data_IF_316774935832
#
_entry.id   IF_316774935832
#
_cell.length_a   1.000
_cell.length_b   1.000
_cell.length_c   1.000
_cell.angle_alpha   90.00
_cell.angle_beta   90.00
_cell.angle_gamma   90.00
#
_symmetry.space_group_name_H-M   'P 1'
#
loop_
_entity.id
_entity.type
_entity.pdbx_description
1 polymer ?
#
# COMPACT_ATOMS: atom_id res chain seq x y z
N UNK A 1 -41.44 38.96 42.62
CA UNK A 1 -39.70 39.11 42.60
C UNK A 1 -39.48 38.34 41.13
N UNK A 2 -38.78 38.97 40.13
CA UNK A 2 -38.23 38.35 38.94
C UNK A 2 -36.82 38.20 39.40
N UNK A 3 -36.63 36.42 38.69
CA UNK A 3 -35.09 36.29 38.45
C UNK A 3 -35.14 35.26 37.38
N UNK A 4 -34.11 35.83 36.86
CA UNK A 4 -34.05 35.35 35.47
C UNK A 4 -33.52 34.02 34.88
N UNK A 5 -34.25 33.48 33.75
CA UNK A 5 -33.32 32.18 33.62
C UNK A 5 -31.99 32.71 32.92
N UNK A 6 -31.28 32.05 32.89
CA UNK A 6 -29.65 32.76 32.71
C UNK A 6 -29.51 31.40 31.33
N UNK A 7 -29.88 31.79 30.25
CA UNK A 7 -29.50 31.00 29.32
C UNK A 7 -27.94 31.41 28.89
N UNK A 8 -27.49 30.31 29.84
CA UNK A 8 -25.70 29.98 29.16
C UNK A 8 -26.33 28.73 27.77
N UNK A 9 -26.24 28.82 26.87
CA UNK A 9 -26.13 28.35 25.58
C UNK A 9 -24.90 27.28 25.87
N UNK A 10 -24.93 25.99 26.47
CA UNK A 10 -23.97 25.16 26.06
C UNK A 10 -23.75 25.24 24.86
N UNK A 11 -22.66 25.83 24.16
CA UNK A 11 -22.03 25.19 23.18
C UNK A 11 -21.82 23.38 23.36
N UNK A 12 -22.84 22.78 22.90
CA UNK A 12 -22.19 21.50 22.74
C UNK A 12 -20.79 21.55 22.33
N UNK A 13 -20.03 21.56 23.21
CA UNK A 13 -18.36 21.22 23.36
C UNK A 13 -18.58 19.59 22.16
N UNK A 14 -18.27 19.55 21.11
CA UNK A 14 -18.11 18.09 20.53
C UNK A 14 -17.01 17.48 21.58
N UNK A 15 -17.99 16.80 22.51
CA UNK A 15 -17.22 15.19 22.68
C UNK A 15 -16.10 14.60 21.86
N UNK A 16 -15.11 15.38 21.46
CA UNK A 16 -13.49 15.05 21.07
C UNK A 16 -13.75 13.19 21.47
N UNK A 17 -14.13 12.06 21.02
CA UNK A 17 -14.59 11.34 21.42
C UNK A 17 -12.80 11.10 21.46
N UNK A 18 -12.63 10.92 22.25
CA UNK A 18 -10.60 11.12 22.53
C UNK A 18 -10.56 9.04 22.19
N UNK A 19 -10.79 8.94 21.22
CA UNK A 19 -10.20 7.96 20.44
C UNK A 19 -9.23 7.41 20.09
N UNK A 20 -8.17 6.41 21.20
CA UNK A 20 -6.62 6.45 21.21
C UNK A 20 -6.12 5.82 19.48
N UNK A 21 -5.73 6.79 18.94
CA UNK A 21 -5.80 6.47 17.38
C UNK A 21 -4.36 5.33 17.44
N UNK A 22 -3.35 5.65 18.39
CA UNK A 22 -2.74 4.88 18.46
C UNK A 22 -2.59 2.87 18.41
N UNK A 23 -3.55 2.93 19.24
CA UNK A 23 -4.34 1.66 19.47
C UNK A 23 -4.61 0.51 18.12
N UNK A 24 -5.12 1.32 17.18
CA UNK A 24 -5.70 0.83 15.70
C UNK A 24 -4.82 1.02 14.81
N UNK A 25 -4.09 2.33 14.49
CA UNK A 25 -3.51 2.62 13.64
C UNK A 25 -1.90 2.89 13.85
N UNK A 26 -1.04 1.81 13.83
CA UNK A 26 0.20 2.17 13.52
C UNK A 26 0.84 2.62 12.04
N UNK A 27 0.94 3.88 11.88
CA UNK A 27 0.92 4.43 11.03
C UNK A 27 2.71 4.11 10.57
N UNK A 28 3.51 3.74 10.69
CA UNK A 28 4.82 3.57 10.35
C UNK A 28 4.63 2.30 9.20
N UNK A 29 4.06 1.31 9.40
CA UNK A 29 3.49 0.06 8.48
C UNK A 29 3.16 0.88 7.29
N UNK A 30 1.90 1.61 7.76
CA UNK A 30 1.03 1.99 6.79
C UNK A 30 1.60 2.78 5.87
N UNK A 31 3.06 3.62 5.98
CA UNK A 31 3.75 4.52 5.67
C UNK A 31 4.86 4.07 4.40
N UNK A 32 4.96 2.55 5.55
CA UNK A 32 6.02 1.69 4.61
C UNK A 32 5.37 0.76 3.37
N UNK A 33 4.54 0.19 3.48
CA UNK A 33 3.36 -0.43 2.34
C UNK A 33 3.25 0.60 1.54
N UNK A 34 2.73 2.37 1.48
CA UNK A 34 2.53 3.68 0.45
C UNK A 34 3.72 3.24 -0.17
N UNK A 35 5.19 3.93 0.52
CA UNK A 35 6.58 4.32 0.15
C UNK A 35 6.85 2.86 -0.99
N UNK A 36 6.78 1.69 -0.19
CA UNK A 36 7.20 0.22 -1.40
C UNK A 36 6.11 0.55 -2.76
N UNK A 37 5.28 0.91 -2.35
CA UNK A 37 4.42 0.84 -3.52
C UNK A 37 4.66 2.15 -4.51
N UNK A 38 4.89 2.99 -4.23
CA UNK A 38 5.36 3.82 -4.90
C UNK A 38 7.05 4.17 -5.64
N UNK A 39 7.54 3.60 -4.73
CA UNK A 39 8.67 3.17 -5.68
C UNK A 39 8.49 2.08 -6.76
N UNK A 40 7.73 1.18 -6.60
CA UNK A 40 7.26 0.12 -7.46
C UNK A 40 6.82 0.75 -8.93
N UNK A 41 6.25 2.04 -8.34
CA UNK A 41 5.45 2.96 -9.28
C UNK A 41 6.12 3.39 -10.03
N UNK A 42 7.26 4.47 -9.47
CA UNK A 42 8.52 5.06 -10.02
C UNK A 42 9.08 4.14 -11.10
N UNK A 43 9.62 2.52 -10.69
CA UNK A 43 10.39 2.19 -11.58
C UNK A 43 9.51 1.69 -12.76
N UNK A 44 8.67 0.91 -12.64
CA UNK A 44 7.58 0.93 -13.65
C UNK A 44 7.07 2.14 -14.63
N UNK A 45 7.31 3.54 -14.57
CA UNK A 45 7.12 4.31 -15.63
C UNK A 45 8.34 4.68 -15.85
N UNK A 46 9.67 4.34 -15.10
CA UNK A 46 10.78 5.21 -15.78
C UNK A 46 11.31 3.74 -16.68
N UNK A 47 11.17 2.32 -16.06
CA UNK A 47 11.64 1.43 -17.03
C UNK A 47 10.64 1.41 -18.68
N UNK A 48 9.33 1.59 -18.61
CA UNK A 48 8.53 1.66 -19.70
C UNK A 48 8.98 2.81 -20.42
N UNK A 49 9.35 4.32 -20.00
CA UNK A 49 9.48 5.38 -20.36
C UNK A 49 10.90 5.02 -21.19
N UNK A 50 11.74 4.44 -20.64
CA UNK A 50 13.22 4.20 -21.11
C UNK A 50 13.34 2.99 -22.51
N UNK A 51 12.25 1.90 -22.23
CA UNK A 51 12.60 0.49 -23.03
C UNK A 51 11.52 0.66 -23.82
N UNK A 52 10.22 1.30 -23.92
CA UNK A 52 9.14 1.07 -24.37
C UNK A 52 9.24 1.49 -26.26
N UNK A 53 9.81 2.61 -26.56
CA UNK A 53 10.06 3.19 -27.37
C UNK A 53 11.10 2.45 -28.30
N UNK A 54 12.29 2.09 -27.46
CA UNK A 54 14.07 1.31 -28.26
C UNK A 54 13.28 -0.05 -28.08
N UNK A 55 12.88 -0.55 -27.08
CA UNK A 55 13.18 -1.86 -27.76
C UNK A 55 11.60 -2.68 -27.27
N UNK A 56 10.68 -1.93 -27.02
CA UNK A 56 8.90 -2.36 -26.62
C UNK A 56 7.93 -2.58 -28.22
N UNK A 57 8.80 -1.77 -29.45
CA UNK A 57 7.68 -1.59 -30.30
C UNK A 57 7.64 -2.47 -31.22
N UNK A 58 9.02 -3.64 -31.83
CA UNK A 58 8.50 -4.81 -32.53
C UNK A 58 9.06 -6.11 -31.27
N UNK A 59 8.03 -6.83 -31.08
CA UNK A 59 8.19 -8.21 -30.33
C UNK A 59 8.85 -8.84 -30.90
N UNK A 60 9.22 -9.18 -32.33
CA UNK A 60 9.96 -10.43 -32.59
C UNK A 60 11.29 -10.07 -32.49
N UNK A 61 11.83 -8.51 -32.22
CA UNK A 61 13.41 -8.67 -32.23
C UNK A 61 14.24 -9.25 -31.18
N UNK A 62 15.41 -9.82 -31.12
CA UNK A 62 15.77 -10.78 -29.90
C UNK A 62 16.22 -9.67 -28.97
N UNK A 63 16.10 -8.69 -28.56
CA UNK A 63 16.71 -7.41 -27.65
C UNK A 63 14.95 -7.04 -26.88
N UNK A 64 14.12 -7.27 -27.29
CA UNK A 64 12.39 -7.40 -26.69
C UNK A 64 12.46 -8.45 -25.79
N UNK A 65 13.01 -9.57 -26.27
CA UNK A 65 13.14 -11.00 -25.38
C UNK A 65 14.06 -11.12 -24.45
N UNK A 66 15.17 -10.06 -24.11
CA UNK A 66 16.08 -10.12 -23.03
C UNK A 66 15.49 -8.86 -22.28
N UNK A 67 15.59 -8.21 -22.69
CA UNK A 67 14.77 -6.88 -21.86
C UNK A 67 12.94 -6.76 -21.63
N UNK A 68 12.06 -7.11 -22.01
CA UNK A 68 10.49 -7.39 -21.81
C UNK A 68 10.30 -8.69 -21.16
N UNK A 69 10.47 -9.78 -22.03
CA UNK A 69 10.59 -11.12 -21.61
C UNK A 69 11.22 -11.44 -20.63
N UNK A 70 12.81 -11.30 -20.55
CA UNK A 70 13.43 -11.26 -19.52
C UNK A 70 12.85 -11.29 -18.18
N UNK A 71 12.40 -9.82 -18.06
CA UNK A 71 11.53 -8.94 -17.00
C UNK A 71 10.30 -9.79 -16.48
N UNK A 72 9.75 -10.38 -17.73
CA UNK A 72 8.27 -11.13 -17.58
C UNK A 72 8.72 -12.19 -16.77
N UNK A 73 9.52 -13.02 -17.07
CA UNK A 73 9.75 -14.75 -16.80
C UNK A 73 10.18 -14.53 -15.31
N UNK A 74 11.06 -13.65 -14.98
CA UNK A 74 11.33 -13.30 -13.36
C UNK A 74 10.48 -12.86 -12.76
N UNK A 75 9.60 -11.80 -13.18
CA UNK A 75 8.39 -11.71 -12.64
C UNK A 75 7.30 -12.55 -12.20
N UNK A 76 7.04 -13.57 -13.12
CA UNK A 76 5.88 -14.78 -13.00
C UNK A 76 7.02 -15.85 -12.13
N UNK A 77 8.16 -15.67 -11.64
CA UNK A 77 8.69 -16.66 -10.67
C UNK A 77 8.47 -16.02 -8.79
N UNK A 78 8.89 -14.48 -9.04
CA UNK A 78 9.43 -14.10 -7.11
C UNK A 78 7.95 -13.82 -7.63
N UNK A 79 6.47 -13.21 -8.15
CA UNK A 79 5.50 -13.12 -7.39
C UNK A 79 5.21 -14.15 -6.76
N UNK A 80 4.61 -15.14 -7.68
CA UNK A 80 4.11 -16.47 -6.47
C UNK A 80 4.90 -16.99 -5.37
N UNK A 81 6.62 -16.55 -5.64
CA UNK A 81 6.84 -17.25 -4.64
C UNK A 81 6.76 -16.21 -3.19
N UNK A 82 7.01 -15.08 -3.65
CA UNK A 82 6.35 -13.92 -2.46
C UNK A 82 5.04 -14.43 -1.88
N UNK A 83 3.83 -14.36 -2.38
CA UNK A 83 2.84 -14.67 -1.94
C UNK A 83 2.88 -16.29 -1.52
N UNK A 84 3.12 -17.11 -1.91
CA UNK A 84 3.51 -18.59 -1.26
C UNK A 84 4.05 -18.12 0.13
N UNK A 85 4.81 -17.44 0.42
CA UNK A 85 5.82 -17.18 1.73
C UNK A 85 4.97 -16.28 2.39
N UNK A 86 4.30 -15.10 2.13
CA UNK A 86 3.39 -13.92 2.76
C UNK A 86 2.71 -14.75 3.45
N UNK A 87 1.27 -16.24 2.23
CA UNK A 87 0.31 -16.45 2.89
C UNK A 87 1.06 -17.82 4.07
N UNK A 88 1.74 -18.66 3.77
CA UNK A 88 2.61 -19.77 4.49
C UNK A 88 2.84 -18.97 5.70
N UNK A 89 3.36 -17.97 5.77
CA UNK A 89 3.73 -17.37 6.93
C UNK A 89 2.24 -16.60 8.12
N UNK A 90 1.85 -16.03 7.10
CA UNK A 90 0.07 -15.78 7.90
C UNK A 90 -0.27 -16.93 8.01
N UNK A 91 -0.26 -18.10 7.65
CA UNK A 91 -0.86 -19.22 8.23
C UNK A 91 -0.51 -19.46 9.30
N UNK A 92 0.85 -19.41 9.32
CA UNK A 92 1.31 -20.14 10.61
C UNK A 92 1.76 -19.10 11.90
N UNK A 93 1.56 -18.14 11.54
CA UNK A 93 1.52 -17.27 12.96
C UNK A 93 -0.05 -16.72 12.75
N UNK A 94 -1.13 -17.20 12.60
CA UNK A 94 -2.64 -17.58 13.28
C UNK A 94 -2.78 -17.59 14.75
N UNK A 95 -4.13 -16.92 14.49
CA UNK A 95 -4.40 -16.89 16.05
C UNK A 95 -5.10 -18.47 15.93
N UNK A 96 -4.65 -18.89 16.92
CA UNK A 96 -5.30 -20.53 17.53
C UNK A 96 -5.92 -20.48 19.04
N UNK A 97 -5.91 -19.51 19.12
CA UNK A 97 -6.15 -19.20 20.76
C UNK A 97 -7.65 -18.68 20.60
N UNK A 98 -9.17 -19.09 20.63
CA UNK A 98 -10.45 -18.84 21.12
C UNK A 98 -10.75 -18.25 22.68
#
# INVERSE_FOLDING_TARGET
>A
MATTLGTTGSRAGSSDRDYDMSLWYDSRWYKFGLITMLLVAIFWIWYQRTFAYSHGMDSMEPEFEKVWMGLWRVHMIVMPLFALITWGWIWKTRDTRE
#
